data_IF_274598148627
#
_entry.id   IF_274598148627
#
_cell.length_a   1.000
_cell.length_b   1.000
_cell.length_c   1.000
_cell.angle_alpha   90.00
_cell.angle_beta   90.00
_cell.angle_gamma   90.00
#
_symmetry.space_group_name_H-M   'P 1'
#
loop_
_entity.id
_entity.type
_entity.pdbx_description
1 polymer ?
#
# COMPACT_ATOMS: atom_id res chain seq x y z
N UNK A 1 -23.02 17.24 -4.51
CA UNK A 1 -21.80 18.26 -3.07
C UNK A 1 -21.74 17.41 -1.97
N UNK A 2 -21.71 16.20 -1.76
CA UNK A 2 -21.28 14.98 -0.37
C UNK A 2 -20.08 14.52 -0.49
N UNK A 3 -20.24 13.82 -1.84
CA UNK A 3 -19.50 13.19 -2.43
C UNK A 3 -18.08 13.34 -2.09
N UNK A 4 -17.58 14.54 -2.62
CA UNK A 4 -16.10 15.37 -2.92
C UNK A 4 -15.38 15.06 -1.45
N UNK A 5 -15.78 14.99 0.18
CA UNK A 5 -15.34 15.49 1.21
C UNK A 5 -15.10 13.72 1.97
N UNK A 6 -15.89 13.20 1.04
CA UNK A 6 -15.74 11.63 1.49
C UNK A 6 -14.64 10.74 0.75
N UNK A 7 -15.06 11.30 -0.68
CA UNK A 7 -13.74 10.87 -1.83
C UNK A 7 -12.28 11.18 -0.93
N UNK A 8 -11.52 12.47 -1.13
CA UNK A 8 -10.76 12.77 0.08
C UNK A 8 -10.02 12.12 1.41
N UNK A 9 -11.56 11.93 1.64
CA UNK A 9 -11.04 11.34 2.74
C UNK A 9 -10.28 9.42 2.91
N UNK A 10 -11.24 8.68 2.09
CA UNK A 10 -10.85 7.73 1.19
C UNK A 10 -9.81 8.15 0.88
N UNK A 11 -8.98 8.66 -0.15
CA UNK A 11 -8.00 8.68 -0.45
C UNK A 11 -6.51 8.91 0.28
N UNK A 12 -7.23 9.59 1.42
CA UNK A 12 -6.19 9.59 2.52
C UNK A 12 -5.99 8.51 3.45
N UNK A 13 -6.99 7.39 3.47
CA UNK A 13 -7.00 6.61 4.56
C UNK A 13 -6.45 5.62 3.21
N UNK A 14 -6.11 5.27 2.32
CA UNK A 14 -5.60 4.48 1.23
C UNK A 14 -4.46 4.62 1.26
N UNK A 15 -3.92 5.98 1.14
CA UNK A 15 -2.70 6.57 0.86
C UNK A 15 -1.78 6.37 2.62
N UNK A 16 -2.48 6.37 3.90
CA UNK A 16 -1.85 6.15 5.15
C UNK A 16 -1.71 4.94 5.32
N UNK A 17 -2.70 3.87 4.48
CA UNK A 17 -2.46 2.29 4.89
C UNK A 17 -1.45 1.82 4.34
N UNK A 18 -1.12 2.46 3.05
CA UNK A 18 -0.17 1.78 2.03
C UNK A 18 1.66 2.50 2.80
N UNK A 19 1.25 3.73 3.16
CA UNK A 19 2.88 4.32 3.94
C UNK A 19 3.19 2.96 5.08
N UNK A 20 1.93 2.53 5.94
CA UNK A 20 1.93 1.73 6.76
C UNK A 20 2.69 0.30 7.05
N UNK A 21 1.95 0.06 5.82
CA UNK A 21 2.13 -1.16 5.41
C UNK A 21 3.93 -1.76 5.20
N UNK A 22 4.46 -0.69 4.76
CA UNK A 22 5.89 -0.93 4.25
C UNK A 22 6.94 -0.90 5.71
N UNK A 23 6.31 -0.42 6.89
CA UNK A 23 6.98 -0.61 7.76
C UNK A 23 6.99 -1.91 8.60
N UNK A 24 6.30 -2.79 8.32
CA UNK A 24 6.27 -4.20 8.59
C UNK A 24 7.79 -4.85 8.19
N UNK A 25 8.28 -4.38 6.48
CA UNK A 25 9.66 -4.67 6.61
C UNK A 25 10.99 -4.49 7.51
N UNK A 26 11.00 -5.22 8.12
CA UNK A 26 12.52 -5.01 8.98
C UNK A 26 13.39 -5.16 8.23
N UNK A 27 14.20 -4.18 8.75
CA UNK A 27 15.71 -3.87 8.18
C UNK A 27 16.60 -5.31 8.54
N UNK A 28 17.12 -5.23 7.55
CA UNK A 28 18.56 -6.98 7.63
C UNK A 28 19.61 -6.57 8.37
N UNK A 29 19.85 -7.28 9.58
CA UNK A 29 20.94 -6.78 9.87
C UNK A 29 22.44 -7.14 9.65
N UNK A 30 22.38 -7.86 8.50
CA UNK A 30 23.47 -8.28 8.02
C UNK A 30 23.41 -7.08 6.79
N UNK A 31 25.19 -7.17 6.53
CA UNK A 31 25.87 -6.08 5.33
C UNK A 31 25.42 -6.78 3.58
N UNK A 32 25.36 -8.28 3.87
CA UNK A 32 25.69 -8.86 2.39
C UNK A 32 24.30 -8.93 1.49
N UNK A 33 24.23 -9.32 0.26
CA UNK A 33 23.18 -9.79 -0.28
C UNK A 33 22.42 -10.75 0.40
N UNK A 34 22.71 -12.19 1.03
CA UNK A 34 22.25 -13.02 1.86
C UNK A 34 21.01 -12.69 2.40
N UNK A 35 21.47 -11.36 2.87
CA UNK A 35 20.72 -11.25 4.14
C UNK A 35 19.47 -10.77 3.91
N UNK A 36 19.01 -10.27 2.30
CA UNK A 36 17.85 -9.79 1.58
C UNK A 36 16.61 -11.09 1.63
N UNK A 37 17.37 -12.51 1.61
CA UNK A 37 16.54 -13.58 1.23
C UNK A 37 15.60 -13.87 2.40
N UNK A 38 15.70 -13.80 3.47
CA UNK A 38 14.61 -13.89 4.72
C UNK A 38 12.98 -12.73 4.45
N UNK A 39 13.75 -11.56 3.83
CA UNK A 39 13.00 -10.29 3.63
C UNK A 39 12.17 -10.64 2.25
N UNK A 40 12.71 -11.41 1.46
CA UNK A 40 11.48 -11.39 0.19
C UNK A 40 10.52 -11.67 0.04
N UNK A 41 10.11 -12.85 1.13
CA UNK A 41 8.50 -13.08 1.43
C UNK A 41 7.77 -11.95 1.42
N UNK A 42 8.04 -11.00 2.42
CA UNK A 42 7.11 -9.56 2.95
C UNK A 42 7.49 -8.79 2.26
N UNK A 43 8.41 -8.57 1.32
CA UNK A 43 8.22 -7.74 0.61
C UNK A 43 7.49 -7.86 -0.93
N UNK A 44 7.40 -9.40 -1.10
CA UNK A 44 6.66 -9.29 -1.98
C UNK A 44 4.91 -9.41 -2.06
N UNK A 45 4.97 -9.82 -0.18
CA UNK A 45 3.71 -9.71 0.21
C UNK A 45 3.28 -8.23 -0.08
N UNK A 46 4.18 -7.16 0.34
CA UNK A 46 3.91 -5.78 0.19
C UNK A 46 3.15 -5.94 -1.01
N UNK A 47 4.11 -5.90 -2.46
CA UNK A 47 4.00 -5.74 -3.68
C UNK A 47 2.62 -5.79 -3.95
N UNK A 48 2.39 -6.99 -3.58
CA UNK A 48 0.72 -7.73 -4.09
C UNK A 48 -0.77 -7.16 -3.45
N UNK A 49 0.08 -6.27 -2.26
CA UNK A 49 -1.31 -5.86 -1.31
C UNK A 49 -1.20 -4.68 -2.14
N UNK A 50 -0.44 -3.94 -2.16
CA UNK A 50 -0.02 -2.40 -2.93
C UNK A 50 -0.66 -2.94 -4.16
N UNK A 51 -0.91 -3.30 -4.79
CA UNK A 51 -0.90 -3.44 -6.25
C UNK A 51 -2.75 -3.57 -6.04
N UNK A 52 -3.10 -4.39 -5.15
CA UNK A 52 -4.72 -4.63 -5.00
C UNK A 52 -5.04 -3.34 -4.03
N UNK A 53 -4.77 -2.68 -3.22
CA UNK A 53 -5.09 -1.38 -2.88
C UNK A 53 -4.93 -0.17 -3.81
N UNK A 54 -4.17 -0.37 -4.92
CA UNK A 54 -4.41 0.44 -6.08
C UNK A 54 -5.48 0.24 -7.08
N UNK A 55 -5.50 -0.73 -7.41
CA UNK A 55 -6.65 -1.64 -8.17
C UNK A 55 -7.76 -1.20 -7.44
N UNK A 56 -8.22 -0.92 -5.93
CA UNK A 56 -8.92 -0.74 -5.58
C UNK A 56 -9.60 0.74 -5.65
N UNK A 57 -8.40 1.17 -5.05
CA UNK A 57 -8.46 3.21 -5.14
C UNK A 57 -8.79 3.64 -6.70
N UNK A 58 -8.28 3.05 -7.48
CA UNK A 58 -8.62 3.65 -8.75
C UNK A 58 -9.86 3.10 -9.19
N UNK A 59 -10.79 1.59 -8.69
CA UNK A 59 -12.53 1.86 -8.70
C UNK A 59 -12.81 2.64 -7.81
N UNK A 60 -12.39 2.73 -6.73
CA UNK A 60 -12.74 3.49 -5.98
C UNK A 60 -12.87 4.97 -6.37
N UNK A 61 -12.17 5.77 -6.68
CA UNK A 61 -12.25 7.09 -7.79
C UNK A 61 -12.99 7.16 -8.83
N UNK A 62 -12.87 6.09 -9.71
CA UNK A 62 -14.06 6.07 -10.76
C UNK A 62 -15.20 5.81 -9.98
N UNK A 63 -15.88 5.28 -9.17
CA UNK A 63 -17.42 5.10 -8.87
C UNK A 63 -17.69 6.13 -8.50
N UNK A 64 -16.71 6.78 -7.64
CA UNK A 64 -17.08 8.00 -7.15
C UNK A 64 -17.26 9.56 -7.96
N UNK A 65 -16.37 9.05 -9.44
CA UNK A 65 -16.13 10.46 -10.16
C UNK A 65 -17.38 10.20 -11.30
N UNK A 66 -17.93 9.12 -11.40
CA UNK A 66 -19.14 8.42 -12.08
C UNK A 66 -20.58 9.20 -11.59
#
# INVERSE_FOLDING_TARGET
MNTNRMEAFSDGVIAIIITIMVLEMKIPHGTDWSSLKPILPVFLSYILSFAYLAIYWNNHHHLLKA
#
